data_IF_167224443271
#
_entry.id   IF_167224443271
#
_cell.length_a   1.000
_cell.length_b   1.000
_cell.length_c   1.000
_cell.angle_alpha   90.00
_cell.angle_beta   90.00
_cell.angle_gamma   90.00
#
_symmetry.space_group_name_H-M   'P 1'
#
loop_
_entity.id
_entity.type
_entity.pdbx_description
1 polymer ?
#
# COMPACT_ATOMS: atom_id res chain seq x y z
N UNK A 1 -18.56 -2.73 -17.54
CA UNK A 1 -17.63 -0.99 -17.43
C UNK A 1 -18.27 -0.48 -15.97
N UNK A 2 -19.17 0.04 -15.20
CA UNK A 2 -19.46 0.63 -14.59
C UNK A 2 -18.43 0.04 -13.05
N UNK A 3 -19.02 -1.15 -13.43
CA UNK A 3 -18.33 -2.30 -11.85
C UNK A 3 -16.95 -2.17 -11.70
N UNK A 4 -16.17 -2.30 -12.85
CA UNK A 4 -14.93 -2.49 -13.30
C UNK A 4 -14.22 -1.03 -12.56
N UNK A 5 -15.02 0.12 -12.95
CA UNK A 5 -14.64 1.60 -12.48
C UNK A 5 -14.73 1.94 -11.18
N UNK A 6 -15.87 1.35 -10.11
CA UNK A 6 -15.90 1.28 -8.90
C UNK A 6 -15.27 0.64 -8.27
N UNK A 7 -14.88 -0.51 -8.71
CA UNK A 7 -14.18 -1.87 -8.15
C UNK A 7 -12.10 -0.56 -8.10
N UNK A 8 -12.20 -0.13 -9.18
CA UNK A 8 -10.82 0.74 -9.28
C UNK A 8 -10.65 1.56 -8.13
N UNK A 9 -12.07 2.41 -8.50
CA UNK A 9 -11.70 3.71 -7.50
C UNK A 9 -11.85 3.13 -5.96
N UNK A 10 -12.75 2.15 -5.91
CA UNK A 10 -12.54 1.63 -3.96
C UNK A 10 -10.86 1.10 -3.89
N UNK A 11 -10.25 0.12 -4.35
CA UNK A 11 -9.30 -0.27 -4.43
C UNK A 11 -8.05 0.87 -3.97
N UNK A 12 -8.07 1.82 -5.21
CA UNK A 12 -6.92 2.93 -4.90
C UNK A 12 -7.39 3.79 -3.94
N UNK A 13 -8.34 4.31 -3.65
CA UNK A 13 -9.03 5.11 -2.51
C UNK A 13 -8.64 4.14 -0.84
N UNK A 14 -8.92 2.68 -0.91
CA UNK A 14 -8.32 2.02 0.55
C UNK A 14 -7.01 1.97 0.42
N UNK A 15 -6.02 1.57 -0.80
CA UNK A 15 -4.75 1.45 -0.89
C UNK A 15 -3.91 2.48 -0.76
N UNK A 16 -4.45 3.75 -0.85
CA UNK A 16 -4.01 5.53 -0.44
C UNK A 16 -3.87 5.44 0.98
N UNK A 17 -5.22 5.16 1.68
CA UNK A 17 -5.80 5.55 2.84
C UNK A 17 -4.46 4.50 3.99
N UNK A 18 -4.55 3.59 3.92
CA UNK A 18 -3.71 2.15 4.16
C UNK A 18 -2.51 2.22 4.34
N UNK A 19 -2.04 2.68 2.94
CA UNK A 19 -0.29 3.02 2.83
C UNK A 19 -0.15 4.38 3.81
N UNK A 20 -0.85 5.13 3.86
CA UNK A 20 -0.80 6.43 5.04
C UNK A 20 -0.61 6.03 5.73
N UNK A 21 -1.88 5.38 6.57
CA UNK A 21 -1.35 4.72 8.06
C UNK A 21 -0.31 4.16 8.26
N UNK A 22 0.84 3.67 7.40
CA UNK A 22 1.57 2.17 7.66
C UNK A 22 2.64 2.96 7.54
N UNK A 23 2.85 4.02 6.71
CA UNK A 23 3.92 4.76 6.55
C UNK A 23 4.14 5.72 7.78
N UNK A 24 2.65 6.39 8.30
CA UNK A 24 2.96 7.18 9.54
C UNK A 24 3.09 6.03 10.68
N UNK A 25 2.94 5.00 11.01
CA UNK A 25 3.57 4.36 12.06
C UNK A 25 5.12 3.95 12.50
N UNK A 26 5.22 3.27 10.85
CA UNK A 26 6.59 3.38 10.27
C UNK A 26 7.54 4.22 10.69
N UNK A 27 7.17 5.51 10.35
CA UNK A 27 7.96 6.86 10.49
C UNK A 27 8.07 6.87 11.95
N UNK A 28 7.23 7.08 13.36
CA UNK A 28 6.89 6.81 14.65
C UNK A 28 8.15 6.19 15.21
N UNK A 29 8.15 5.03 14.22
CA UNK A 29 8.79 3.42 15.09
C UNK A 29 10.07 3.95 14.49
N UNK A 30 10.62 4.02 13.25
CA UNK A 30 11.92 4.32 13.14
C UNK A 30 12.73 5.42 13.54
N UNK A 31 12.10 6.47 13.36
CA UNK A 31 12.14 7.89 14.69
C UNK A 31 12.76 7.77 15.74
N UNK A 32 11.62 6.66 16.61
CA UNK A 32 11.93 6.34 17.83
C UNK A 32 13.37 5.51 18.22
N UNK A 33 13.39 4.85 17.21
CA UNK A 33 14.61 3.86 17.47
C UNK A 33 15.87 4.98 16.61
N UNK A 34 16.20 5.55 16.21
CA UNK A 34 16.92 6.33 15.70
C UNK A 34 17.09 7.50 17.14
N UNK A 35 16.34 7.54 17.72
CA UNK A 35 16.38 8.85 18.40
C UNK A 35 17.13 8.12 20.01
N UNK A 36 16.80 6.96 19.66
CA UNK A 36 17.07 6.05 21.11
C UNK A 36 18.66 5.89 21.02
N UNK A 37 19.33 5.83 19.62
CA UNK A 37 20.72 5.88 19.22
C UNK A 37 21.46 7.12 19.30
N UNK A 38 20.92 7.79 18.98
CA UNK A 38 21.36 9.20 19.17
C UNK A 38 21.10 9.91 21.14
N UNK A 39 20.84 9.29 21.86
CA UNK A 39 20.70 9.13 23.40
C UNK A 39 21.60 8.72 23.75
N UNK A 40 22.52 7.57 23.32
CA UNK A 40 23.16 6.77 23.49
C UNK A 40 24.56 7.07 23.02
N UNK A 41 24.43 8.29 22.08
CA UNK A 41 26.05 8.75 21.68
C UNK A 41 26.10 7.81 20.69
N UNK A 42 25.38 7.08 20.04
CA UNK A 42 25.85 6.08 18.85
C UNK A 42 25.67 6.94 17.06
N UNK A 43 25.30 7.75 17.40
CA UNK A 43 24.79 8.92 15.68
C UNK A 43 24.56 10.34 16.43
N UNK A 44 25.03 11.14 15.59
CA UNK A 44 24.98 12.62 15.91
C UNK A 44 23.61 12.98 15.23
N UNK A 45 22.77 13.65 16.47
CA UNK A 45 21.55 14.12 16.50
C UNK A 45 21.08 14.96 15.38
N UNK A 46 21.83 15.40 14.65
CA UNK A 46 22.01 16.43 13.26
C UNK A 46 21.43 15.51 12.06
N UNK A 47 21.84 13.88 12.16
CA UNK A 47 22.15 13.14 11.09
C UNK A 47 20.53 12.23 10.70
N UNK A 48 19.67 12.36 12.10
CA UNK A 48 18.57 11.41 12.21
C UNK A 48 17.93 11.18 11.70
N UNK A 49 17.19 13.03 11.15
CA UNK A 49 16.34 13.32 10.17
C UNK A 49 16.93 12.85 8.80
N UNK A 50 17.94 13.10 8.15
CA UNK A 50 18.34 12.19 7.29
C UNK A 50 18.15 10.80 6.94
N UNK A 51 18.78 10.31 7.95
CA UNK A 51 18.55 8.18 8.00
C UNK A 51 17.44 7.75 8.74
N UNK A 52 16.42 8.97 8.89
CA UNK A 52 15.16 8.41 9.13
C UNK A 52 14.28 8.52 7.21
N UNK A 53 14.63 10.35 6.90
CA UNK A 53 14.15 10.18 5.26
C UNK A 53 14.88 8.94 4.44
N UNK A 54 15.82 8.90 4.73
CA UNK A 54 17.13 7.22 3.63
C UNK A 54 16.57 6.17 3.85
N UNK A 55 15.89 5.87 5.29
CA UNK A 55 15.87 4.38 5.06
C UNK A 55 14.14 4.38 5.05
N UNK A 56 13.13 5.44 4.98
CA UNK A 56 11.83 5.61 4.60
C UNK A 56 12.07 5.34 2.80
N UNK A 57 12.31 6.10 2.24
CA UNK A 57 12.47 5.82 0.52
C UNK A 57 13.10 4.02 0.64
N UNK A 58 14.11 3.81 1.17
CA UNK A 58 14.42 2.14 1.03
C UNK A 58 14.03 1.42 1.65
N UNK A 59 12.66 1.27 2.01
CA UNK A 59 11.54 0.36 2.25
C UNK A 59 9.80 0.82 1.74
N UNK A 60 10.26 2.08 1.02
CA UNK A 60 8.99 1.86 0.05
C UNK A 60 8.50 1.08 -0.88
N UNK A 61 9.50 0.29 -1.25
CA UNK A 61 9.33 -0.37 -2.55
C UNK A 61 8.56 -1.64 -2.59
N UNK A 62 8.88 -2.27 -0.19
CA UNK A 62 8.45 -3.09 -0.17
C UNK A 62 7.26 -3.01 0.64
N UNK A 63 7.05 -1.83 0.70
CA UNK A 63 5.90 -1.64 1.78
C UNK A 63 4.53 -1.15 0.43
N UNK A 64 5.08 -0.41 -0.99
CA UNK A 64 3.88 0.00 -1.64
C UNK A 64 3.26 -1.64 -1.87
N UNK A 65 4.00 -2.31 -2.36
CA UNK A 65 2.96 -3.58 -2.74
C UNK A 65 2.38 -4.21 -1.54
N UNK A 66 3.16 -4.14 -0.39
CA UNK A 66 2.07 -5.11 0.68
C UNK A 66 0.98 -4.17 1.18
N UNK A 67 1.29 -2.59 0.67
CA UNK A 67 -0.16 -2.23 1.02
C UNK A 67 -1.41 -2.28 0.14
N UNK A 68 -1.03 -2.51 -1.27
CA UNK A 68 -1.61 -2.88 -2.09
C UNK A 68 -2.71 -3.92 -1.87
N UNK A 69 -2.22 -5.15 -1.72
CA UNK A 69 -2.30 -6.14 -1.47
C UNK A 69 -3.38 -6.71 -0.32
N UNK A 70 -2.99 -5.58 0.70
CA UNK A 70 -4.17 -5.85 2.07
C UNK A 70 -5.05 -4.74 1.54
N UNK A 71 -4.96 -3.61 0.69
CA UNK A 71 -6.15 -2.92 0.39
C UNK A 71 -7.34 -3.83 -0.39
N UNK A 72 -6.75 -4.55 -0.97
CA UNK A 72 -7.25 -4.71 -2.42
C UNK A 72 -8.20 -6.20 -1.36
N UNK A 73 -7.44 -7.32 -0.63
CA UNK A 73 -8.05 -8.00 0.50
C UNK A 73 -9.37 -7.29 1.17
N UNK A 74 -8.88 -6.38 1.45
CA UNK A 74 -10.57 -4.97 2.40
C UNK A 74 -11.32 -4.90 1.63
N UNK A 75 -11.25 -4.48 0.45
CA UNK A 75 -12.47 -3.99 -0.51
C UNK A 75 -13.10 -5.26 -1.00
N UNK A 76 -12.36 -6.25 -1.25
CA UNK A 76 -13.13 -8.00 -1.59
C UNK A 76 -13.44 -8.54 -0.52
N UNK A 77 -13.44 -7.80 0.76
CA UNK A 77 -13.67 -8.75 1.80
C UNK A 77 -14.76 -8.14 2.24
N UNK A 78 -15.16 -6.49 1.69
CA UNK A 78 -16.14 -6.17 2.51
C UNK A 78 -17.41 -5.82 1.19
N UNK A 79 -16.84 -6.52 -0.11
CA UNK A 79 -17.92 -6.52 -1.43
C UNK A 79 -18.96 -8.00 -1.12
N UNK A 80 -17.58 -9.04 -0.20
CA UNK A 80 -18.22 -10.33 0.38
C UNK A 80 -19.52 -10.28 1.28
N UNK A 81 -18.84 -9.33 2.28
CA UNK A 81 -19.68 -9.13 3.27
C UNK A 81 -21.42 -8.23 2.93
N UNK A 82 -21.29 -7.56 1.75
CA UNK A 82 -22.11 -6.87 1.94
C UNK A 82 -22.77 -7.70 1.04
N UNK A 83 -22.59 -8.82 0.60
CA UNK A 83 -23.65 -9.76 -0.47
C UNK A 83 -23.04 -9.19 -1.89
N UNK A 84 -22.61 -8.57 -2.33
CA UNK A 84 -22.28 -7.48 -3.81
C UNK A 84 -21.74 -8.54 -4.63
N UNK A 85 -20.71 -9.67 -3.88
CA UNK A 85 -20.36 -10.13 -4.66
C UNK A 85 -21.25 -11.72 -5.59
N UNK A 86 -22.04 -11.67 -4.52
CA UNK A 86 -23.44 -12.83 -4.61
C UNK A 86 -24.32 -12.45 -6.00
N UNK A 87 -24.32 -11.40 -5.58
CA UNK A 87 -25.53 -10.62 -7.03
C UNK A 87 -24.57 -10.22 -8.28
N UNK A 88 -23.56 -10.01 -8.08
CA UNK A 88 -22.85 -9.85 -9.35
C UNK A 88 -22.62 -11.40 -10.00
N UNK A 89 -22.38 -12.78 -9.05
CA UNK A 89 -22.04 -14.16 -9.25
C UNK A 89 -23.46 -14.45 -10.15
N UNK A 90 -24.60 -14.08 -9.63
CA UNK A 90 -26.14 -14.17 -10.14
C UNK A 90 -26.22 -13.62 -11.44
N UNK A 91 -25.81 -12.21 -11.44
CA UNK A 91 -25.92 -11.62 -12.56
C UNK A 91 -25.17 -12.49 -13.82
N UNK A 92 -24.02 -13.43 -13.68
CA UNK A 92 -23.18 -14.20 -14.51
C UNK A 92 -21.84 -13.56 -14.54
N UNK A 93 -21.32 -12.34 -13.61
CA UNK A 93 -20.14 -12.42 -13.42
C UNK A 93 -19.13 -12.92 -12.32
N UNK A 94 -18.77 -13.68 -12.53
CA UNK A 94 -17.83 -14.41 -11.30
C UNK A 94 -16.03 -13.88 -11.22
N UNK A 95 -15.65 -13.82 -10.31
CA UNK A 95 -14.28 -13.75 -9.50
C UNK A 95 -13.47 -13.23 -10.64
N UNK A 96 -13.40 -13.76 -11.43
CA UNK A 96 -12.18 -13.86 -12.90
C UNK A 96 -12.39 -12.70 -13.03
N UNK A 97 -13.91 -12.16 -13.74
CA UNK A 97 -14.42 -10.94 -14.44
C UNK A 97 -12.76 -9.76 -13.12
N UNK A 98 -12.73 -9.72 -11.96
CA UNK A 98 -12.27 -8.72 -11.66
C UNK A 98 -10.64 -8.93 -11.18
N UNK A 99 -10.00 -9.92 -11.91
CA UNK A 99 -8.20 -10.34 -12.41
C UNK A 99 -8.14 -9.34 -13.18
N UNK A 100 -8.68 -8.85 -14.30
CA UNK A 100 -8.04 -8.14 -15.46
C UNK A 100 -8.16 -6.59 -14.89
N UNK A 101 -9.14 -6.06 -14.16
CA UNK A 101 -8.65 -4.47 -13.25
C UNK A 101 -7.95 -4.49 -12.15
N UNK A 102 -7.69 -5.86 -11.63
CA UNK A 102 -6.90 -5.69 -10.09
C UNK A 102 -5.66 -5.88 -10.91
N UNK A 103 -5.67 -6.53 -11.90
CA UNK A 103 -3.68 -6.78 -12.65
C UNK A 103 -3.41 -5.05 -13.34
N UNK A 104 -4.44 -3.83 -13.79
CA UNK A 104 -4.06 -3.09 -14.38
C UNK A 104 -3.53 -2.11 -12.93
N UNK A 105 -4.18 -2.27 -11.81
CA UNK A 105 -4.44 -1.23 -10.74
C UNK A 105 -2.64 -2.02 -10.23
N UNK A 106 -2.33 -3.37 -10.03
CA UNK A 106 -0.87 -4.03 -9.99
C UNK A 106 0.20 -3.49 -10.87
N UNK A 107 -0.04 -3.25 -12.25
CA UNK A 107 0.74 -3.24 -12.96
C UNK A 107 1.39 -1.23 -12.63
N UNK A 108 0.28 -1.12 -12.59
CA UNK A 108 0.33 0.70 -12.26
C UNK A 108 1.63 1.02 -10.86
N UNK A 109 1.38 0.16 -9.71
CA UNK A 109 1.82 -0.26 -8.48
C UNK A 109 3.31 -0.46 -8.70
N UNK A 110 3.35 -1.46 -9.44
CA UNK A 110 4.74 -2.42 -9.81
C UNK A 110 5.45 -1.27 -10.79
N UNK A 111 5.31 -0.48 -11.54
CA UNK A 111 5.50 0.72 -12.20
C UNK A 111 6.51 1.29 -11.51
N UNK A 112 6.02 2.02 -10.27
CA UNK A 112 5.77 3.04 -9.51
C UNK A 112 7.11 2.53 -8.37
N UNK A 113 6.59 1.03 -8.02
CA UNK A 113 7.79 0.25 -7.24
C UNK A 113 9.25 0.13 -8.11
N UNK A 114 9.36 -0.37 -9.16
CA UNK A 114 9.90 -0.28 -10.10
C UNK A 114 10.82 0.95 -10.45
N UNK A 115 10.30 1.98 -10.49
CA UNK A 115 11.07 3.80 -10.45
C UNK A 115 11.94 3.60 -9.07
N UNK A 116 11.15 3.27 -7.96
CA UNK A 116 11.82 3.59 -6.60
C UNK A 116 12.94 2.75 -6.58
N UNK A 117 12.55 0.96 -7.17
CA UNK A 117 14.31 0.02 -6.84
C UNK A 117 15.30 0.33 -8.05
N UNK A 118 14.91 1.18 -8.87
CA UNK A 118 16.02 0.87 -10.18
C UNK A 118 16.91 2.30 -9.88
N UNK A 119 16.25 3.65 -8.97
CA UNK A 119 16.98 5.37 -8.63
C UNK A 119 17.54 5.03 -7.18
N UNK A 120 17.39 3.74 -6.46
CA UNK A 120 17.69 3.45 -5.09
C UNK A 120 19.03 2.41 -5.20
#
# INVERSE_FOLDING_TARGET
>A
MIINRAFIREVVTTAIAVTIVIITIFLVLRMMGFLSQAAEGLIPVDAVLTLVALKMTAYLDVMIPLMFYIALLMVLARWYRDNEMAVLASAGMGITSFLKPAGMIAAGVTAVVALFAFYL
#
